data_IF_963115453118
#
_entry.id   IF_963115453118
#
_cell.length_a   1.000
_cell.length_b   1.000
_cell.length_c   1.000
_cell.angle_alpha   90.00
_cell.angle_beta   90.00
_cell.angle_gamma   90.00
#
_symmetry.space_group_name_H-M   'P 1'
#
loop_
_entity.id
_entity.type
_entity.pdbx_description
1 polymer ?
#
# COMPACT_ATOMS: atom_id res chain seq x y z
N UNK A 1 -20.45 4.61 -20.35
CA UNK A 1 -18.75 5.65 -20.86
C UNK A 1 -18.19 4.98 -19.50
N UNK A 2 -17.30 4.55 -19.53
CA UNK A 2 -16.47 4.09 -18.72
C UNK A 2 -15.57 4.78 -18.92
N UNK A 3 -15.30 5.72 -17.47
CA UNK A 3 -14.01 6.32 -17.40
C UNK A 3 -13.31 5.52 -16.88
N UNK A 4 -11.71 4.62 -17.50
CA UNK A 4 -10.81 4.07 -17.28
C UNK A 4 -10.08 4.95 -15.97
N UNK A 5 -10.38 4.33 -15.05
CA UNK A 5 -9.52 5.01 -13.76
C UNK A 5 -8.17 4.98 -13.89
N UNK A 6 -7.20 5.62 -14.11
CA UNK A 6 -5.99 4.86 -14.31
C UNK A 6 -5.19 4.76 -12.75
N UNK A 7 -4.66 3.60 -12.61
CA UNK A 7 -3.96 3.42 -11.35
C UNK A 7 -2.69 2.62 -11.62
N UNK A 8 -2.37 2.94 -10.52
CA UNK A 8 -1.08 2.74 -10.64
C UNK A 8 -0.10 1.72 -9.60
N UNK A 9 0.39 0.76 -10.05
CA UNK A 9 0.32 -0.75 -9.06
C UNK A 9 1.76 -0.22 -8.32
N UNK A 10 1.95 -0.74 -6.87
CA UNK A 10 2.97 -0.75 -6.03
C UNK A 10 3.78 -1.67 -5.55
N UNK A 11 4.44 -2.63 -5.73
CA UNK A 11 4.86 -3.72 -5.06
C UNK A 11 5.19 -3.95 -3.86
N UNK A 12 4.46 -4.95 -2.78
CA UNK A 12 4.68 -5.05 -1.59
C UNK A 12 5.77 -6.32 -1.23
N UNK A 13 6.59 -6.24 -0.76
CA UNK A 13 7.78 -7.07 -0.31
C UNK A 13 7.86 -6.89 1.39
N UNK A 14 8.30 -8.33 1.89
CA UNK A 14 8.98 -8.54 2.93
C UNK A 14 10.20 -8.79 2.82
N UNK A 15 10.81 -8.64 3.81
CA UNK A 15 12.60 -9.06 3.87
C UNK A 15 12.85 -8.57 5.35
N UNK A 16 14.66 -8.83 5.34
CA UNK A 16 15.04 -8.57 6.40
C UNK A 16 15.60 -6.79 6.40
N UNK A 17 15.76 -6.11 7.19
CA UNK A 17 16.47 -4.76 6.82
C UNK A 17 17.85 -5.29 7.61
N UNK A 18 18.87 -4.79 7.06
CA UNK A 18 20.58 -4.67 7.04
C UNK A 18 21.26 -3.85 6.99
N UNK A 19 20.90 -2.71 7.87
CA UNK A 19 21.58 -1.10 7.71
C UNK A 19 19.98 -0.25 6.18
N UNK A 20 20.62 0.48 5.78
CA UNK A 20 20.09 0.63 4.23
C UNK A 20 19.55 -0.32 3.46
N UNK A 21 19.71 -1.38 3.26
CA UNK A 21 19.28 -2.30 2.85
C UNK A 21 18.03 -3.53 3.23
N UNK A 22 17.08 -4.07 2.27
CA UNK A 22 16.32 -5.34 2.55
C UNK A 22 16.64 -6.18 2.09
N UNK A 23 17.34 -7.36 2.74
CA UNK A 23 17.69 -8.49 2.18
C UNK A 23 16.67 -9.34 2.49
N UNK A 24 16.32 -10.85 0.75
CA UNK A 24 16.01 -11.82 0.95
C UNK A 24 14.58 -11.18 0.43
N UNK A 25 14.32 -10.71 -0.43
CA UNK A 25 12.94 -10.09 -0.58
C UNK A 25 12.01 -11.20 -1.16
N UNK A 26 10.95 -11.11 -0.24
CA UNK A 26 9.42 -11.77 -0.93
C UNK A 26 8.35 -11.22 -1.30
N UNK A 27 7.62 -11.47 -2.56
CA UNK A 27 6.65 -10.62 -2.77
C UNK A 27 5.41 -10.75 -1.60
N UNK A 28 4.49 -10.12 -1.38
CA UNK A 28 3.84 -10.35 -0.60
C UNK A 28 2.18 -9.72 -0.68
N UNK A 29 1.93 -8.38 -2.18
CA UNK A 29 1.04 -7.64 -2.62
C UNK A 29 1.19 -6.94 -3.25
N UNK A 30 0.25 -6.01 -3.53
CA UNK A 30 0.00 -5.01 -4.30
C UNK A 30 -0.48 -4.05 -3.70
N UNK A 31 0.31 -2.50 -3.80
CA UNK A 31 -0.71 -1.64 -3.48
C UNK A 31 -1.59 -0.76 -5.00
N UNK A 32 -2.18 -0.36 -5.00
CA UNK A 32 -2.87 0.49 -6.08
C UNK A 32 -3.07 1.85 -5.60
N UNK A 33 -3.17 2.91 -6.41
CA UNK A 33 -3.49 4.10 -6.45
C UNK A 33 -4.41 4.65 -7.26
N UNK A 34 -5.44 4.98 -6.85
CA UNK A 34 -6.94 5.06 -7.75
C UNK A 34 -6.73 6.64 -8.41
N UNK A 35 -6.39 6.90 -9.54
CA UNK A 35 -6.72 8.72 -9.81
C UNK A 35 -7.63 9.36 -9.01
N UNK A 36 -7.20 10.57 -8.50
CA UNK A 36 -8.38 11.28 -7.60
C UNK A 36 -8.62 11.02 -6.26
N UNK A 37 -7.53 9.57 -5.96
CA UNK A 37 -7.76 8.62 -4.53
C UNK A 37 -6.54 9.46 -3.70
N UNK A 38 -6.26 10.40 -2.33
CA UNK A 38 -5.12 10.29 -1.82
C UNK A 38 -5.01 8.83 -0.55
N UNK A 39 -5.04 7.49 -1.40
CA UNK A 39 -4.77 6.40 -0.47
C UNK A 39 -4.33 5.45 -1.20
N UNK A 40 -3.59 4.17 -0.83
CA UNK A 40 -3.47 3.23 -1.54
C UNK A 40 -4.29 1.91 -1.10
N UNK A 41 -5.25 0.90 -2.13
CA UNK A 41 -5.71 0.04 -1.96
C UNK A 41 -4.40 -0.88 -1.43
N UNK A 42 -4.16 -1.75 -0.31
CA UNK A 42 -3.58 -2.77 -0.05
C UNK A 42 -4.21 -4.13 -0.24
N UNK A 43 -3.29 -4.77 -0.94
CA UNK A 43 -3.77 -6.28 -1.71
C UNK A 43 -2.72 -6.93 -0.91
N UNK A 44 -2.96 -7.50 -0.04
CA UNK A 44 -1.83 -8.75 0.76
C UNK A 44 -2.40 -10.33 0.42
N UNK A 45 -0.88 -11.15 -0.55
CA UNK A 45 -1.26 -12.17 -0.66
C UNK A 45 -1.56 -13.50 -0.46
N UNK A 46 -1.52 -13.30 0.95
CA UNK A 46 -1.94 -13.93 2.55
C UNK A 46 -3.51 -13.92 2.87
N UNK A 47 -4.14 -12.84 2.26
CA UNK A 47 -5.67 -12.68 2.80
C UNK A 47 -6.32 -11.91 1.02
N UNK A 48 -6.10 -12.88 0.52
CA UNK A 48 -6.83 -12.85 -0.93
C UNK A 48 -7.88 -11.62 -1.31
N UNK A 49 -8.96 -12.30 -0.34
CA UNK A 49 -10.21 -11.72 -0.36
C UNK A 49 -10.25 -10.40 0.17
N UNK A 50 -9.33 -9.81 0.88
CA UNK A 50 -9.18 -8.48 1.89
C UNK A 50 -8.70 -7.28 1.37
N UNK A 51 -9.29 -6.09 1.28
CA UNK A 51 -8.73 -5.07 0.66
C UNK A 51 -8.59 -4.01 1.91
N UNK A 52 -7.30 -3.54 2.28
CA UNK A 52 -7.04 -2.74 3.33
C UNK A 52 -6.42 -1.47 2.65
N UNK A 53 -6.62 0.19 3.21
CA UNK A 53 -6.88 1.21 2.93
C UNK A 53 -5.22 1.55 3.64
N UNK A 54 -4.17 2.49 3.13
CA UNK A 54 -3.13 2.86 3.51
C UNK A 54 -3.79 4.56 3.25
N UNK A 55 -3.73 5.73 4.04
CA UNK A 55 -3.93 6.65 4.57
C UNK A 55 -2.87 7.78 5.01
N UNK A 56 -2.51 8.89 4.22
CA UNK A 56 -1.72 9.86 4.73
C UNK A 56 -2.02 10.38 5.44
N UNK A 57 -1.47 10.85 6.75
CA UNK A 57 -1.94 11.49 8.20
C UNK A 57 -1.57 12.92 7.26
N UNK A 58 -1.52 14.04 8.23
CA UNK A 58 -1.16 15.59 8.50
C UNK A 58 0.24 15.42 8.46
N UNK A 59 0.79 14.53 8.97
CA UNK A 59 2.36 14.56 9.14
C UNK A 59 2.78 13.76 7.62
N UNK A 60 4.12 14.65 6.69
CA UNK A 60 4.46 14.21 5.43
C UNK A 60 5.05 12.72 5.52
N UNK A 61 5.59 12.13 6.47
CA UNK A 61 6.06 11.01 6.53
C UNK A 61 5.13 9.79 7.27
N UNK A 62 4.16 9.83 7.96
CA UNK A 62 3.41 8.70 8.75
C UNK A 62 1.82 8.64 8.00
N UNK A 63 1.37 7.12 8.14
CA UNK A 63 0.49 6.88 6.84
C UNK A 63 -0.15 6.26 8.44
N UNK A 64 -1.96 5.60 7.98
CA UNK A 64 -2.63 4.56 8.88
C UNK A 64 -2.81 3.64 7.96
N UNK A 65 -2.53 2.11 8.56
CA UNK A 65 -3.51 1.19 7.64
C UNK A 65 -5.26 1.38 7.92
N UNK A 66 -6.33 1.16 7.15
CA UNK A 66 -7.83 1.06 7.86
C UNK A 66 -8.18 -0.38 7.24
N UNK A 67 -8.61 -1.15 7.65
CA UNK A 67 -9.38 -2.44 6.98
C UNK A 67 -10.74 -2.23 6.51
N UNK A 68 -11.75 -0.68 6.62
CA UNK A 68 -12.61 -0.39 5.56
C UNK A 68 -12.75 0.92 5.41
N UNK A 69 -12.99 1.00 4.45
CA UNK A 69 -13.27 2.39 3.98
C UNK A 69 -14.73 2.20 3.37
N UNK A 70 -15.47 3.14 3.56
CA UNK A 70 -17.16 3.65 3.46
C UNK A 70 -17.00 4.95 2.79
N UNK A 71 -17.70 4.51 1.32
CA UNK A 71 -18.01 5.77 0.55
C UNK A 71 -19.63 6.63 0.74
N UNK A 72 -19.77 7.62 0.99
CA UNK A 72 -21.29 8.20 1.19
C UNK A 72 -21.17 9.29 -0.26
N UNK A 73 -22.01 9.73 -0.29
CA UNK A 73 -21.93 11.05 -1.07
C UNK A 73 -21.28 11.84 -1.55
N UNK A 74 -21.38 12.22 -0.24
CA UNK A 74 -20.05 13.46 0.09
C UNK A 74 -19.23 13.57 0.67
N UNK A 75 -18.75 12.49 1.15
CA UNK A 75 -17.39 11.70 2.01
C UNK A 75 -16.93 10.66 2.11
N UNK A 76 -15.40 10.33 2.24
CA UNK A 76 -15.17 8.72 2.19
C UNK A 76 -14.26 9.27 3.47
N UNK A 77 -15.01 7.81 4.51
CA UNK A 77 -14.65 7.37 5.98
C UNK A 77 -13.69 6.26 5.65
N UNK A 78 -12.45 6.62 6.24
CA UNK A 78 -11.96 5.23 6.84
C UNK A 78 -12.01 5.19 8.49
N UNK A 79 -12.07 3.45 8.55
CA UNK A 79 -12.22 3.22 9.82
C UNK A 79 -11.62 2.07 9.69
N UNK A 80 -11.17 1.43 11.32
CA UNK A 80 -10.94 0.32 11.84
C UNK A 80 -9.21 0.19 11.81
N UNK A 81 -8.64 1.19 12.02
CA UNK A 81 -7.51 0.79 12.42
C UNK A 81 -7.01 -0.62 12.38
N UNK A 82 -5.72 -1.05 11.67
CA UNK A 82 -5.05 -1.80 12.04
C UNK A 82 -3.68 -1.94 11.71
N UNK A 83 -2.94 -0.75 11.69
CA UNK A 83 -1.63 -0.51 11.40
C UNK A 83 -1.24 0.55 11.12
N UNK A 84 0.00 0.63 10.73
CA UNK A 84 0.79 2.26 10.46
C UNK A 84 1.77 1.73 9.61
N UNK A 85 1.89 3.25 8.72
CA UNK A 85 2.95 3.38 7.48
C UNK A 85 3.71 4.22 7.59
N UNK A 86 5.44 4.31 7.89
CA UNK A 86 5.93 5.70 7.74
C UNK A 86 7.33 5.44 6.80
N UNK A 87 7.65 6.45 6.43
CA UNK A 87 8.89 6.62 5.56
C UNK A 87 9.41 7.06 6.49
N UNK A 88 10.65 5.84 5.92
CA UNK A 88 12.05 6.00 7.36
C UNK A 88 13.18 6.83 6.57
N UNK A 89 14.14 7.78 6.96
CA UNK A 89 15.21 8.42 6.29
C UNK A 89 16.45 7.72 6.31
N UNK A 90 15.93 6.36 6.94
CA UNK A 90 17.13 5.59 5.84
C UNK A 90 17.05 4.89 4.96
N UNK A 91 15.74 4.09 4.86
CA UNK A 91 14.85 3.54 3.41
C UNK A 91 14.54 4.72 3.00
N UNK A 92 14.88 5.53 1.97
CA UNK A 92 14.40 6.37 1.19
C UNK A 92 13.30 6.15 0.18
N UNK A 93 13.91 4.70 -0.29
CA UNK A 93 13.29 4.12 -1.24
C UNK A 93 12.01 3.20 -1.25
N UNK A 94 11.39 2.83 0.24
CA UNK A 94 10.00 2.62 0.88
C UNK A 94 9.68 2.87 1.57
N UNK A 95 8.33 2.33 1.46
CA UNK A 95 7.26 2.89 3.22
C UNK A 95 7.29 1.55 3.36
N UNK A 96 7.70 1.70 4.71
CA UNK A 96 8.07 0.87 6.03
C UNK A 96 6.24 0.45 6.36
N UNK A 97 5.73 -0.26 6.46
CA UNK A 97 4.25 -0.58 6.25
C UNK A 97 4.18 -2.02 7.70
N UNK A 98 3.63 -1.54 8.57
CA UNK A 98 3.40 -2.36 9.71
C UNK A 98 1.79 -2.61 10.15
N UNK A 99 1.04 -3.98 10.30
CA UNK A 99 0.08 -4.54 10.24
C UNK A 99 0.30 -4.81 11.88
N UNK A 100 -0.62 -4.48 12.80
CA UNK A 100 -0.13 -4.69 14.42
C UNK A 100 -0.30 -6.38 15.02
N UNK A 101 -0.92 -7.01 13.84
CA UNK A 101 -1.42 -8.51 14.14
C UNK A 101 -0.13 -9.25 13.49
N UNK A 102 1.24 -8.55 11.95
CA UNK A 102 1.69 -9.31 11.56
C UNK A 102 3.27 -8.70 12.40
N UNK A 103 3.80 -9.85 12.58
CA UNK A 103 5.26 -9.55 13.27
C UNK A 103 5.89 -8.69 12.66
N UNK A 104 5.75 -9.94 10.52
CA UNK A 104 7.21 -9.22 9.49
C UNK A 104 6.50 -7.69 9.23
N UNK A 105 7.48 -7.11 8.86
CA UNK A 105 8.04 -5.64 8.60
C UNK A 105 7.67 -6.01 6.63
N UNK A 106 6.52 -5.20 6.17
CA UNK A 106 6.08 -4.88 4.83
C UNK A 106 6.75 -3.58 4.30
N UNK A 107 7.00 -3.31 2.82
CA UNK A 107 7.77 -2.45 2.59
C UNK A 107 6.92 -2.42 1.07
N UNK A 108 6.40 -0.96 0.81
CA UNK A 108 5.84 -0.48 -0.31
C UNK A 108 7.06 0.24 -1.05
N UNK A 109 7.65 -0.11 -1.93
CA UNK A 109 8.30 0.68 -2.67
C UNK A 109 7.49 1.90 -3.56
N UNK A 110 8.73 3.33 -3.20
CA UNK A 110 7.96 4.30 -3.17
C UNK A 110 7.94 4.90 -5.18
N UNK A 111 9.38 4.07 -5.63
CA UNK A 111 9.13 4.28 -7.40
C UNK A 111 8.27 3.18 -7.96
N UNK A 112 6.93 3.02 -8.57
CA UNK A 112 6.47 2.05 -9.24
C UNK A 112 7.78 1.63 -10.42
N UNK A 113 8.40 0.05 -10.58
CA UNK A 113 8.82 0.25 -11.85
C UNK A 113 7.99 0.43 -12.88
N UNK A 114 7.96 0.40 -13.81
CA UNK A 114 7.03 0.99 -15.46
C UNK A 114 6.34 0.08 -15.41
N UNK A 115 4.19 0.59 -15.53
CA UNK A 115 3.69 -0.02 -15.26
C UNK A 115 4.20 -1.58 -16.11
N UNK A 116 4.03 -2.69 -15.24
CA UNK A 116 3.22 -4.23 -16.15
C UNK A 116 2.17 -3.76 -16.96
N UNK A 117 1.97 -3.88 -18.18
CA UNK A 117 0.80 -3.92 -18.86
C UNK A 117 0.40 -5.30 -18.26
N UNK A 118 -1.16 -5.11 -17.50
CA UNK A 118 -2.12 -6.47 -17.14
C UNK A 118 -2.54 -6.27 -18.34
N UNK A 119 -2.59 -7.63 -19.41
CA UNK A 119 -3.05 -7.46 -20.45
C UNK A 119 -4.57 -8.20 -19.49
N UNK A 120 -5.80 -7.53 -19.73
CA UNK A 120 -6.80 -8.46 -19.61
C UNK A 120 -7.14 -9.54 -20.83
N UNK A 121 -6.98 -10.95 -20.24
CA UNK A 121 -7.32 -12.11 -21.23
C UNK A 121 -8.48 -11.80 -21.26
N UNK A 122 -9.23 -11.43 -22.26
CA UNK A 122 -10.36 -11.86 -22.99
C UNK A 122 -11.35 -13.25 -23.31
#
# INVERSE_FOLDING_TARGET
>A
MGTSLNKVGYGLITGKTEGSEIKYLKNVGIAIQYSGCNNYALKLMMFPYQQYYLVKNDSPSNYTIFAKCSKNKDSIRFSGDVGFGRIRSDLKSHLELRFYLLSSRIYMNLFPSPPVKIESEE
#
